data_IF_096455040859
#
_entry.id   IF_096455040859
#
_cell.length_a   1.000
_cell.length_b   1.000
_cell.length_c   1.000
_cell.angle_alpha   90.00
_cell.angle_beta   90.00
_cell.angle_gamma   90.00
#
_symmetry.space_group_name_H-M   'P 1'
#
loop_
_entity.id
_entity.type
_entity.pdbx_description
1 polymer ?
#
# COMPACT_ATOMS: atom_id res chain seq x y z
N UNK A 1 -32.60 -7.74 -49.66
CA UNK A 1 -33.73 -7.23 -49.67
C UNK A 1 -33.30 -6.62 -48.27
N UNK A 2 -33.03 -5.18 -47.84
CA UNK A 2 -33.40 -4.49 -47.27
C UNK A 2 -32.76 -4.63 -45.66
N UNK A 3 -31.98 -4.13 -44.88
CA UNK A 3 -31.49 -2.44 -45.00
C UNK A 3 -30.11 -2.13 -44.36
N UNK A 4 -29.79 -0.86 -45.00
CA UNK A 4 -28.96 -0.10 -44.66
C UNK A 4 -28.98 1.18 -43.12
N UNK A 5 -27.74 1.48 -42.73
CA UNK A 5 -27.34 2.50 -41.39
C UNK A 5 -27.79 2.42 -40.56
N UNK A 6 -27.33 2.80 -39.64
CA UNK A 6 -27.44 3.30 -38.10
C UNK A 6 -25.53 3.63 -37.22
N UNK A 7 -24.87 4.22 -37.78
CA UNK A 7 -23.77 4.32 -36.98
C UNK A 7 -24.05 5.22 -35.75
N UNK A 8 -24.18 4.57 -34.63
CA UNK A 8 -24.14 5.49 -33.28
C UNK A 8 -22.69 5.91 -32.70
N UNK A 9 -21.92 6.72 -32.75
CA UNK A 9 -20.92 6.88 -32.28
C UNK A 9 -21.75 7.45 -30.63
N UNK A 10 -21.43 6.71 -29.70
CA UNK A 10 -21.96 7.37 -28.48
C UNK A 10 -20.95 8.45 -27.83
N UNK A 11 -20.97 9.42 -27.92
CA UNK A 11 -20.43 10.98 -27.53
C UNK A 11 -20.02 10.56 -25.92
N UNK A 12 -19.15 10.37 -25.34
CA UNK A 12 -18.72 10.14 -24.26
C UNK A 12 -18.44 11.48 -23.73
N UNK A 13 -19.97 11.89 -22.85
CA UNK A 13 -19.75 13.09 -22.02
C UNK A 13 -19.03 13.23 -20.95
N UNK A 14 -17.95 14.21 -21.64
CA UNK A 14 -16.65 14.83 -20.60
C UNK A 14 -17.40 15.00 -19.19
N UNK A 15 -16.51 14.49 -18.54
CA UNK A 15 -16.73 14.70 -16.97
C UNK A 15 -16.74 16.04 -16.60
N UNK A 16 -16.31 16.85 -17.44
CA UNK A 16 -15.50 18.08 -16.97
C UNK A 16 -17.06 19.34 -17.13
N UNK A 17 -18.10 19.11 -17.37
CA UNK A 17 -19.21 19.90 -16.96
C UNK A 17 -19.79 19.65 -15.52
N UNK A 18 -19.36 18.92 -14.63
CA UNK A 18 -20.51 19.14 -13.59
C UNK A 18 -19.59 20.06 -12.63
N UNK A 19 -18.80 20.42 -12.59
CA UNK A 19 -18.23 21.84 -11.80
C UNK A 19 -18.20 22.94 -12.25
N UNK A 20 -19.25 23.27 -12.94
CA UNK A 20 -19.63 24.97 -13.95
C UNK A 20 -21.28 24.84 -13.32
N UNK A 21 -21.89 24.35 -12.65
CA UNK A 21 -23.30 25.30 -12.64
C UNK A 21 -23.58 25.11 -10.85
N UNK A 22 -22.63 24.94 -10.40
CA UNK A 22 -22.88 25.33 -8.70
C UNK A 22 -23.31 26.69 -8.09
N UNK A 23 -23.38 27.71 -9.31
CA UNK A 23 -23.72 29.22 -8.65
C UNK A 23 -24.57 29.70 -9.10
N UNK A 24 -26.13 29.41 -9.21
CA UNK A 24 -27.21 30.04 -9.34
C UNK A 24 -28.30 29.90 -8.31
N UNK A 25 -28.68 30.18 -7.44
CA UNK A 25 -30.00 29.99 -6.86
C UNK A 25 -29.97 31.21 -5.56
N UNK A 26 -30.36 32.37 -6.21
CA UNK A 26 -30.82 33.76 -5.62
C UNK A 26 -32.65 33.92 -5.80
N UNK A 27 -33.28 33.75 -4.75
CA UNK A 27 -34.80 34.41 -4.57
C UNK A 27 -36.09 32.96 -4.39
N UNK A 28 -36.02 33.17 -3.15
CA UNK A 28 -37.41 33.37 -2.52
C UNK A 28 -38.74 32.33 -3.29
N UNK A 29 -38.92 31.10 -2.29
CA UNK A 29 -40.30 30.85 -1.59
C UNK A 29 -40.32 29.74 -0.86
N UNK A 30 -41.09 29.88 -0.31
CA UNK A 30 -41.48 29.16 1.03
C UNK A 30 -41.80 27.59 1.03
N UNK A 31 -41.01 26.46 1.86
CA UNK A 31 -42.10 25.40 1.70
C UNK A 31 -40.86 23.88 1.56
N UNK A 32 -40.38 23.53 3.32
CA UNK A 32 -40.85 21.96 3.37
C UNK A 32 -39.52 21.38 2.98
N UNK A 33 -38.81 20.77 4.11
CA UNK A 33 -37.71 19.70 3.83
C UNK A 33 -36.14 20.25 3.51
N UNK A 34 -35.43 20.62 4.34
CA UNK A 34 -34.25 20.50 4.68
C UNK A 34 -34.24 18.61 4.69
N UNK A 35 -33.72 18.41 3.47
CA UNK A 35 -33.06 16.73 3.54
C UNK A 35 -31.54 17.38 4.08
N UNK A 36 -31.17 17.27 5.15
CA UNK A 36 -30.09 17.59 5.81
C UNK A 36 -28.95 16.55 4.86
N UNK A 37 -28.55 16.38 3.89
CA UNK A 37 -27.37 15.63 3.44
C UNK A 37 -26.27 16.16 4.78
N UNK A 38 -26.36 15.47 5.76
CA UNK A 38 -25.32 14.28 6.19
C UNK A 38 -23.86 13.99 5.38
N UNK A 39 -23.73 15.42 4.43
CA UNK A 39 -22.18 14.60 4.41
C UNK A 39 -21.69 13.74 5.24
N UNK A 40 -21.81 12.80 5.68
CA UNK A 40 -20.74 12.04 6.48
C UNK A 40 -19.26 12.70 6.25
N UNK A 41 -18.85 13.58 7.00
CA UNK A 41 -17.56 14.11 6.95
C UNK A 41 -16.41 12.86 7.40
N UNK A 42 -16.06 12.41 5.99
CA UNK A 42 -14.98 11.20 6.19
C UNK A 42 -13.91 11.45 6.86
N UNK A 43 -14.16 11.36 8.17
CA UNK A 43 -12.96 11.61 9.44
C UNK A 43 -12.12 11.55 8.87
N UNK A 44 -11.19 12.84 8.52
CA UNK A 44 -10.13 13.24 8.14
C UNK A 44 -9.26 12.50 9.05
N UNK A 45 -8.08 12.26 8.76
CA UNK A 45 -6.68 12.02 9.21
C UNK A 45 -5.95 12.64 10.40
N UNK A 46 -7.04 13.86 10.69
CA UNK A 46 -6.72 14.48 12.08
C UNK A 46 -7.94 14.37 13.11
N UNK A 47 -9.04 13.99 12.95
CA UNK A 47 -9.91 13.44 13.86
C UNK A 47 -8.85 13.22 15.36
N UNK A 48 -9.05 13.84 16.47
CA UNK A 48 -8.27 13.61 17.79
C UNK A 48 -8.79 12.28 18.04
N UNK A 49 -7.79 11.48 18.20
CA UNK A 49 -8.11 9.93 18.92
C UNK A 49 -8.85 10.61 20.45
N UNK A 50 -9.73 9.94 20.65
CA UNK A 50 -10.40 10.07 21.88
C UNK A 50 -9.07 9.32 23.21
N UNK A 51 -8.52 10.54 23.85
CA UNK A 51 -7.71 9.62 24.63
C UNK A 51 -6.57 9.58 24.73
N UNK A 52 -5.23 9.65 25.45
CA UNK A 52 -4.35 9.25 25.32
C UNK A 52 -3.48 8.09 25.20
N UNK A 53 -2.40 7.88 25.01
CA UNK A 53 -1.60 6.26 25.04
C UNK A 53 -2.46 5.61 26.44
N UNK A 54 -3.95 4.69 25.85
CA UNK A 54 -4.18 3.96 27.42
C UNK A 54 -2.77 3.08 27.33
N UNK A 55 -1.91 3.28 28.57
CA UNK A 55 -1.21 2.24 29.07
C UNK A 55 -1.51 0.86 29.18
N UNK A 56 -2.73 0.35 28.81
CA UNK A 56 -2.70 -1.25 29.00
C UNK A 56 -2.79 -2.23 27.96
N UNK A 57 -2.65 -3.47 28.53
CA UNK A 57 -2.05 -4.18 27.39
C UNK A 57 -3.47 -4.80 26.57
N UNK A 58 -4.57 -4.46 26.87
CA UNK A 58 -5.49 -4.43 26.11
C UNK A 58 -5.43 -3.78 24.98
N UNK A 59 -4.96 -2.49 24.78
CA UNK A 59 -4.77 -1.44 24.14
C UNK A 59 -4.63 -1.88 22.69
N UNK A 60 -3.49 -2.58 22.28
CA UNK A 60 -2.61 -2.66 21.03
C UNK A 60 -2.76 -4.41 21.32
N UNK A 61 -2.89 -5.29 22.65
CA UNK A 61 -2.80 -6.95 22.57
C UNK A 61 -1.43 -7.09 22.65
N UNK A 62 -1.17 -8.32 23.78
CA UNK A 62 0.09 -9.27 23.97
C UNK A 62 -0.51 -10.53 23.06
N UNK A 63 0.54 -11.23 22.96
CA UNK A 63 0.61 -12.66 22.69
C UNK A 63 0.54 -13.50 23.98
N UNK A 64 0.28 -14.62 23.84
CA UNK A 64 -0.05 -15.29 25.24
C UNK A 64 1.47 -15.95 24.82
N UNK A 65 1.92 -15.62 26.46
CA UNK A 65 2.94 -16.35 26.55
C UNK A 65 3.73 -18.21 26.16
N UNK A 66 2.12 -18.68 25.87
CA UNK A 66 2.56 -19.97 25.26
C UNK A 66 3.01 -20.28 23.63
N UNK A 67 2.44 -19.46 22.64
CA UNK A 67 2.88 -19.22 21.77
C UNK A 67 4.00 -18.98 21.44
N UNK A 68 4.68 -19.81 20.60
CA UNK A 68 6.56 -19.67 20.65
C UNK A 68 6.10 -19.78 19.04
N UNK A 69 5.43 -19.85 18.23
CA UNK A 69 5.65 -19.74 16.67
C UNK A 69 6.07 -17.89 16.59
N UNK A 70 7.33 -17.98 15.83
CA UNK A 70 7.91 -16.88 15.37
C UNK A 70 8.66 -17.10 14.16
N UNK A 71 9.11 -15.84 13.69
CA UNK A 71 9.81 -16.17 12.29
C UNK A 71 10.87 -16.99 12.31
N UNK A 72 11.59 -17.55 11.43
CA UNK A 72 13.33 -18.23 11.22
C UNK A 72 13.73 -17.56 10.92
N UNK A 73 15.10 -16.96 11.46
CA UNK A 73 15.91 -15.92 10.89
C UNK A 73 16.98 -16.78 9.71
N UNK A 74 17.47 -16.17 8.79
CA UNK A 74 18.59 -16.50 8.15
C UNK A 74 19.94 -16.29 8.27
N UNK A 75 20.60 -17.13 8.24
CA UNK A 75 22.12 -16.66 8.15
C UNK A 75 22.73 -16.83 7.10
N UNK A 76 22.42 -16.95 6.17
CA UNK A 76 23.07 -17.90 4.97
C UNK A 76 22.83 -16.78 3.71
N UNK A 77 22.09 -15.66 3.75
CA UNK A 77 21.94 -14.43 3.01
C UNK A 77 22.56 -13.16 3.73
N UNK A 78 23.94 -12.66 2.71
CA UNK A 78 24.51 -12.13 3.38
C UNK A 78 24.01 -10.65 3.52
N UNK A 79 23.77 -10.15 4.30
CA UNK A 79 22.80 -8.74 4.69
C UNK A 79 22.79 -8.70 6.35
N UNK A 80 23.61 -7.64 6.61
CA UNK A 80 23.64 -6.78 7.64
C UNK A 80 22.95 -6.83 9.37
N UNK A 81 24.04 -6.47 9.98
CA UNK A 81 23.83 -6.30 11.60
C UNK A 81 22.66 -5.13 11.26
N UNK A 82 21.63 -5.79 12.06
CA UNK A 82 20.43 -5.27 12.71
C UNK A 82 20.72 -4.43 13.57
N UNK A 83 21.22 -3.07 14.19
CA UNK A 83 21.26 -2.15 15.07
C UNK A 83 22.59 -3.55 16.17
N UNK A 84 23.26 -4.10 15.27
CA UNK A 84 24.44 -5.01 15.84
C UNK A 84 23.57 -6.30 16.48
N UNK A 85 22.46 -7.14 15.81
CA UNK A 85 22.21 -8.46 16.21
C UNK A 85 22.92 -9.29 15.00
N UNK A 86 23.11 -10.61 14.92
CA UNK A 86 24.10 -11.41 14.38
C UNK A 86 23.26 -12.02 13.55
N UNK A 87 21.93 -11.89 13.36
CA UNK A 87 20.63 -13.07 12.82
C UNK A 87 20.37 -11.90 11.65
N UNK A 88 20.90 -10.66 11.62
CA UNK A 88 20.46 -9.76 10.29
C UNK A 88 18.37 -9.49 10.04
N UNK A 89 18.62 -8.83 9.59
CA UNK A 89 16.97 -8.53 9.30
C UNK A 89 15.84 -9.93 8.32
N UNK A 90 16.79 -11.00 7.60
CA UNK A 90 16.05 -11.78 6.94
C UNK A 90 15.12 -12.97 7.79
N UNK A 91 14.48 -13.08 7.46
CA UNK A 91 13.42 -14.05 8.08
C UNK A 91 12.27 -14.72 7.76
N UNK A 92 12.44 -16.23 7.71
CA UNK A 92 10.97 -16.84 6.96
C UNK A 92 9.51 -16.99 7.53
N UNK A 93 8.61 -16.91 6.90
CA UNK A 93 7.84 -17.21 7.71
C UNK A 93 8.07 -19.04 7.76
N UNK A 94 7.34 -19.31 9.28
CA UNK A 94 7.15 -20.46 10.00
C UNK A 94 6.27 -21.48 9.33
N UNK A 95 5.65 -21.68 8.14
CA UNK A 95 5.01 -21.76 7.16
C UNK A 95 4.27 -23.31 7.85
N UNK A 96 5.31 -24.50 8.48
CA UNK A 96 4.68 -25.31 8.90
C UNK A 96 3.87 -25.29 10.51
N UNK A 97 3.92 -23.89 10.83
CA UNK A 97 2.88 -23.97 12.18
C UNK A 97 1.94 -22.83 11.77
N UNK A 98 1.65 -22.56 10.65
CA UNK A 98 0.77 -21.49 10.30
C UNK A 98 -0.45 -22.44 9.59
N UNK A 99 -1.63 -21.97 9.27
CA UNK A 99 -3.32 -22.11 9.17
C UNK A 99 -3.81 -21.51 7.92
N UNK A 100 -4.84 -21.54 7.47
CA UNK A 100 -5.24 -20.24 6.39
C UNK A 100 -3.90 -20.31 5.46
N UNK A 101 -4.88 -18.97 4.84
CA UNK A 101 -3.50 -18.54 3.29
C UNK A 101 -3.27 -17.14 3.55
N UNK A 102 -4.24 -16.49 5.19
CA UNK A 102 -3.02 -15.04 5.30
C UNK A 102 -2.59 -15.22 6.57
N UNK A 103 -1.29 -15.11 5.96
CA UNK A 103 -0.07 -14.89 7.10
C UNK A 103 0.17 -13.53 7.79
N UNK A 104 -0.26 -13.94 9.67
CA UNK A 104 -0.45 -12.72 10.32
C UNK A 104 0.79 -11.79 10.20
N UNK A 105 0.88 -10.40 10.03
CA UNK A 105 1.88 -9.44 9.92
C UNK A 105 3.37 -9.88 10.64
N UNK A 106 3.34 -9.93 12.07
CA UNK A 106 4.49 -10.35 13.12
C UNK A 106 4.82 -11.47 12.41
N UNK A 107 4.00 -12.44 11.34
CA UNK A 107 4.84 -13.34 10.60
C UNK A 107 5.45 -13.55 9.03
N UNK A 108 5.14 -12.34 8.96
CA UNK A 108 5.49 -12.42 7.63
C UNK A 108 6.40 -12.51 6.94
N UNK A 109 7.76 -13.31 6.44
CA UNK A 109 8.83 -12.94 5.88
C UNK A 109 9.19 -12.07 6.27
N UNK A 110 10.63 -11.60 6.25
CA UNK A 110 11.37 -10.40 5.90
C UNK A 110 12.28 -10.04 4.93
N UNK A 111 13.07 -10.16 4.16
CA UNK A 111 14.33 -9.77 3.54
C UNK A 111 14.19 -8.24 3.04
N UNK A 112 15.53 -7.91 3.63
CA UNK A 112 16.07 -6.45 3.58
C UNK A 112 17.45 -6.19 3.12
N UNK A 113 18.07 -5.34 2.27
CA UNK A 113 19.11 -5.35 1.11
C UNK A 113 19.87 -3.64 2.30
N UNK A 114 18.67 -2.81 3.18
CA UNK A 114 19.25 -1.96 3.83
C UNK A 114 19.44 -2.69 5.42
N UNK A 115 20.61 -1.37 5.72
CA UNK A 115 21.22 -2.21 7.09
C UNK A 115 20.03 -1.60 8.72
N UNK A 116 19.35 -0.54 8.29
CA UNK A 116 18.38 -0.84 9.18
C UNK A 116 17.21 -0.32 8.40
N UNK A 117 15.81 -0.90 8.35
CA UNK A 117 14.24 -0.51 7.90
C UNK A 117 14.03 1.05 8.08
N UNK A 118 13.78 2.38 7.21
CA UNK A 118 13.73 3.47 7.94
C UNK A 118 12.92 3.71 8.70
N UNK A 119 12.98 4.45 9.33
CA UNK A 119 11.78 5.29 10.58
C UNK A 119 11.46 6.43 9.95
N UNK A 120 10.64 6.57 9.37
CA UNK A 120 9.96 7.33 8.95
C UNK A 120 8.73 8.01 9.43
N UNK A 121 8.65 9.30 10.35
CA UNK A 121 7.17 10.02 9.85
C UNK A 121 6.40 10.01 8.95
N UNK A 122 5.22 9.69 8.85
CA UNK A 122 4.63 9.89 7.81
C UNK A 122 4.22 10.75 7.58
N UNK A 123 4.17 12.23 8.32
CA UNK A 123 4.01 13.44 8.19
C UNK A 123 4.82 14.01 7.03
N UNK A 124 6.33 13.69 7.24
CA UNK A 124 7.34 13.61 6.13
C UNK A 124 7.63 13.13 5.06
N UNK A 125 6.87 11.65 5.02
CA UNK A 125 7.26 11.27 4.34
C UNK A 125 6.70 11.91 3.04
N UNK A 126 7.16 11.62 1.55
CA UNK A 126 7.32 12.32 -0.14
C UNK A 126 7.28 11.12 -0.47
N UNK A 127 6.49 10.90 -1.37
CA UNK A 127 6.24 10.04 -2.80
C UNK A 127 6.63 10.75 -3.93
N UNK A 128 8.08 11.10 -4.76
CA UNK A 128 8.25 11.62 -5.88
C UNK A 128 7.88 10.92 -6.60
N UNK A 129 7.03 11.47 -8.04
CA UNK A 129 7.04 10.63 -9.37
C UNK A 129 7.54 11.57 -10.16
N UNK A 130 8.36 12.03 -10.98
CA UNK A 130 9.09 12.41 -12.12
C UNK A 130 9.24 11.42 -13.23
N UNK A 131 10.00 11.71 -14.26
CA UNK A 131 10.34 11.41 -15.58
C UNK A 131 10.00 11.49 -16.97
N UNK A 132 9.51 10.98 -17.66
CA UNK A 132 8.75 10.98 -18.82
C UNK A 132 6.86 11.43 -18.58
N UNK A 133 7.08 12.32 -17.90
CA UNK A 133 5.37 12.90 -17.58
C UNK A 133 5.74 14.22 -17.94
N UNK A 134 4.17 14.18 -17.85
CA UNK A 134 3.82 16.39 -18.30
C UNK A 134 3.63 17.08 -16.93
N UNK A 135 3.52 16.11 -15.65
CA UNK A 135 3.78 17.50 -14.80
C UNK A 135 4.15 16.36 -13.46
N UNK A 136 5.40 16.93 -13.48
CA UNK A 136 6.12 16.12 -12.54
C UNK A 136 5.39 16.08 -10.53
N UNK A 137 5.16 15.21 -9.93
CA UNK A 137 4.73 15.85 -8.59
C UNK A 137 5.22 15.09 -7.35
N UNK A 138 4.95 15.43 -6.25
CA UNK A 138 5.52 14.76 -4.91
C UNK A 138 4.32 14.90 -4.12
N UNK A 139 3.78 13.84 -3.70
CA UNK A 139 2.73 13.43 -3.08
C UNK A 139 2.74 13.21 -1.23
N UNK A 140 2.11 13.73 -0.52
CA UNK A 140 1.77 13.72 0.64
C UNK A 140 1.32 12.36 1.16
N UNK A 141 1.21 11.81 2.72
CA UNK A 141 0.75 10.88 2.77
C UNK A 141 -0.82 11.15 2.72
N UNK A 142 -1.01 12.43 3.39
CA UNK A 142 -2.70 12.67 3.16
C UNK A 142 -3.27 13.06 1.80
N UNK A 143 -2.32 13.16 0.76
CA UNK A 143 -2.62 13.81 -0.68
C UNK A 143 -3.18 11.92 -1.21
N UNK A 144 -2.28 10.75 -0.53
CA UNK A 144 -2.01 9.50 -0.89
C UNK A 144 -3.68 8.60 -0.26
N UNK A 145 -4.27 9.13 0.52
CA UNK A 145 -5.21 8.52 1.90
C UNK A 145 -6.43 9.54 0.45
N UNK A 146 -6.35 9.99 0.09
CA UNK A 146 -7.70 10.71 -0.29
C UNK A 146 -7.96 10.64 -2.15
N UNK A 147 -6.86 9.63 -2.73
CA UNK A 147 -7.23 8.92 -4.01
C UNK A 147 -7.41 7.37 -3.84
N UNK A 148 -8.34 7.33 -4.47
CA UNK A 148 -9.78 5.76 -4.78
C UNK A 148 -8.61 4.41 -4.25
N UNK A 149 -8.55 4.12 -3.14
CA UNK A 149 -8.14 2.45 -3.15
C UNK A 149 -8.75 1.43 -3.33
N UNK A 150 -7.49 0.28 -3.33
CA UNK A 150 -8.25 -1.09 -3.80
C UNK A 150 -8.19 -1.99 -2.72
N UNK A 151 -8.49 -2.80 -2.42
CA UNK A 151 -7.90 -3.86 -1.41
C UNK A 151 -7.95 -5.30 -1.96
N UNK A 152 -6.81 -5.93 -2.48
CA UNK A 152 -6.84 -6.84 -2.99
C UNK A 152 -5.63 -8.01 -1.97
N UNK A 153 -5.80 -9.54 -2.20
CA UNK A 153 -5.43 -10.27 -1.20
C UNK A 153 -3.80 -10.83 -2.43
N UNK A 154 -3.00 -11.20 -2.03
CA UNK A 154 -1.86 -11.49 -2.36
C UNK A 154 -0.78 -11.81 -1.78
N UNK A 155 -0.21 -12.64 -2.32
CA UNK A 155 0.99 -13.47 -1.64
C UNK A 155 2.19 -12.75 -2.73
N UNK A 156 3.50 -12.40 -1.92
CA UNK A 156 4.90 -12.11 -2.25
C UNK A 156 5.45 -12.85 -1.92
N UNK A 157 6.52 -13.48 -2.77
CA UNK A 157 7.52 -14.71 -2.88
C UNK A 157 8.78 -13.99 -3.11
N UNK A 158 9.94 -14.18 -2.53
CA UNK A 158 11.04 -14.28 -2.71
C UNK A 158 12.31 -15.34 -3.89
N UNK A 159 12.42 -14.70 -4.67
CA UNK A 159 13.17 -15.36 -5.77
C UNK A 159 14.22 -16.15 -5.44
N UNK A 160 14.44 -15.92 -4.21
CA UNK A 160 15.35 -17.37 -3.29
C UNK A 160 14.14 -18.03 -2.96
N UNK A 161 13.21 -17.99 -2.82
CA UNK A 161 12.09 -19.30 -2.24
C UNK A 161 12.21 -20.52 -2.81
N UNK A 162 13.36 -21.41 -3.45
CA UNK A 162 13.82 -22.62 -4.04
C UNK A 162 14.40 -23.33 -3.00
N UNK A 163 14.02 -24.50 -2.75
CA UNK A 163 14.70 -25.80 -1.65
C UNK A 163 16.27 -25.56 -2.07
N UNK A 164 17.28 -25.51 -1.35
CA UNK A 164 18.56 -25.75 -1.49
C UNK A 164 19.01 -27.32 -0.68
N UNK A 165 20.01 -28.05 -0.97
CA UNK A 165 20.35 -29.32 -0.63
C UNK A 165 21.09 -29.11 1.02
N UNK A 166 21.19 -27.88 1.52
CA UNK A 166 20.66 -27.69 2.87
C UNK A 166 19.77 -27.90 3.62
N UNK A 167 19.04 -27.52 3.16
CA UNK A 167 17.32 -27.13 3.93
C UNK A 167 16.83 -28.31 3.85
N UNK A 168 16.11 -28.44 5.26
CA UNK A 168 15.64 -29.83 5.60
C UNK A 168 14.40 -29.61 5.67
N UNK A 169 13.82 -28.42 6.59
CA UNK A 169 12.41 -28.19 6.71
C UNK A 169 11.49 -27.24 5.63
N UNK A 170 10.04 -27.24 6.02
CA UNK A 170 9.27 -26.86 4.89
C UNK A 170 9.55 -25.21 5.10
N UNK A 171 9.51 -24.83 6.10
CA UNK A 171 10.01 -23.26 6.91
C UNK A 171 11.27 -23.06 5.83
N UNK A 172 12.54 -23.67 5.87
CA UNK A 172 13.91 -23.60 5.37
C UNK A 172 13.84 -23.40 3.99
N UNK A 173 12.77 -24.39 3.11
CA UNK A 173 12.77 -24.56 1.65
C UNK A 173 12.28 -23.65 1.09
N UNK A 174 10.63 -23.53 1.91
CA UNK A 174 9.64 -22.45 1.23
C UNK A 174 9.22 -21.06 2.09
N UNK A 175 9.40 -20.89 3.17
CA UNK A 175 9.58 -20.16 4.02
C UNK A 175 9.52 -18.95 3.44
N UNK A 176 9.82 -18.52 2.48
CA UNK A 176 10.30 -16.79 1.87
C UNK A 176 9.06 -16.61 1.11
N UNK A 177 7.78 -16.78 1.62
CA UNK A 177 6.60 -15.91 1.11
C UNK A 177 5.85 -15.76 2.19
N UNK A 178 4.92 -14.71 1.69
CA UNK A 178 3.87 -14.45 3.25
C UNK A 178 2.73 -13.62 1.69
N UNK A 179 1.42 -14.27 2.93
CA UNK A 179 -0.03 -13.32 1.99
C UNK A 179 -0.57 -12.91 2.69
N UNK A 180 -0.89 -11.50 2.32
CA UNK A 180 -1.78 -10.65 3.07
C UNK A 180 -2.94 -9.99 1.90
N UNK A 181 -3.99 -9.13 2.92
CA UNK A 181 -4.75 -8.19 2.54
C UNK A 181 -4.08 -6.80 2.02
N UNK A 182 -4.03 -6.34 1.17
CA UNK A 182 -3.26 -4.77 0.60
C UNK A 182 -3.97 -4.14 0.17
N UNK A 183 -4.63 -2.49 0.86
CA UNK A 183 -4.65 -1.70 0.58
C UNK A 183 -4.16 -0.90 -0.05
N UNK A 184 -4.63 -0.05 -1.09
CA UNK A 184 -3.51 1.02 -1.41
C UNK A 184 -4.25 1.61 -2.75
N UNK A 185 -3.53 2.72 -2.81
CA UNK A 185 -3.99 3.72 -4.51
C UNK A 185 -2.97 3.02 -5.57
N UNK A 186 -3.64 2.44 -6.91
CA UNK A 186 -3.24 1.72 -8.31
C UNK A 186 -2.53 2.86 -8.45
N UNK A 187 -1.51 2.53 -8.82
CA UNK A 187 -0.30 3.10 -9.64
C UNK A 187 -0.66 3.89 -10.69
N UNK A 188 -1.20 3.52 -12.04
CA UNK A 188 -2.09 3.69 -12.54
C UNK A 188 -2.03 5.15 -12.02
N UNK A 189 -3.04 4.96 -11.19
CA UNK A 189 -4.18 6.61 -10.47
C UNK A 189 -2.74 7.75 -10.49
N UNK A 190 -1.86 7.33 -10.45
CA UNK A 190 -0.82 8.77 -10.02
C UNK A 190 0.14 8.36 -10.93
N UNK A 191 0.19 7.99 -12.10
CA UNK A 191 0.68 7.53 -13.29
C UNK A 191 -0.17 8.92 -14.54
N UNK A 192 -1.86 8.21 -13.99
CA UNK A 192 -2.07 9.30 -14.82
C UNK A 192 -2.38 10.79 -14.33
N UNK A 193 -2.49 10.88 -13.28
CA UNK A 193 -2.29 12.41 -12.86
C UNK A 193 -1.03 13.28 -13.05
N UNK A 194 0.21 12.53 -13.39
CA UNK A 194 1.30 12.80 -13.79
C UNK A 194 1.15 13.18 -14.98
N UNK A 195 0.38 12.23 -15.82
CA UNK A 195 0.51 12.92 -17.35
C UNK A 195 1.50 11.59 -17.95
N UNK A 196 1.62 10.31 -17.44
CA UNK A 196 2.70 9.43 -18.87
C UNK A 196 2.93 9.67 -19.80
N UNK A 197 4.16 10.57 -20.84
CA UNK A 197 4.29 10.38 -21.68
C UNK A 197 4.35 9.60 -23.03
N UNK A 198 3.89 9.28 -24.11
CA UNK A 198 4.17 8.60 -25.55
C UNK A 198 5.15 8.21 -24.90
N UNK A 199 6.15 6.91 -25.23
CA UNK A 199 7.41 6.22 -25.12
C UNK A 199 7.64 5.97 -23.93
N UNK A 200 7.27 6.47 -22.86
CA UNK A 200 7.70 6.08 -21.99
C UNK A 200 7.48 3.84 -21.67
N UNK A 201 8.26 3.66 -21.16
CA UNK A 201 8.54 1.92 -21.57
C UNK A 201 8.68 1.45 -20.11
N UNK A 202 9.15 2.13 -19.28
CA UNK A 202 9.48 1.44 -17.82
C UNK A 202 9.58 2.50 -16.56
N UNK A 203 8.95 1.48 -15.58
CA UNK A 203 9.17 2.44 -14.38
C UNK A 203 10.24 1.77 -13.29
N UNK A 204 10.87 2.45 -12.74
CA UNK A 204 11.75 2.17 -11.80
C UNK A 204 11.49 3.64 -10.23
N UNK A 205 11.95 2.33 -9.37
CA UNK A 205 11.16 2.45 -7.85
C UNK A 205 12.64 2.54 -7.45
N UNK A 206 12.34 3.36 -6.12
CA UNK A 206 13.63 3.60 -5.67
C UNK A 206 12.77 3.63 -4.34
N UNK A 207 13.33 3.09 -3.29
CA UNK A 207 12.96 3.20 -1.59
C UNK A 207 13.91 4.21 -0.86
N UNK A 208 13.09 4.44 0.57
CA UNK A 208 13.91 5.69 1.42
C UNK A 208 15.05 4.86 1.68
N UNK A 209 15.73 3.87 1.76
CA UNK A 209 16.75 3.20 2.56
C UNK A 209 18.29 3.69 2.09
N UNK A 210 18.98 3.93 2.76
CA UNK A 210 20.45 4.98 2.51
C UNK A 210 21.36 3.61 1.26
N UNK A 211 20.79 2.26 1.85
CA UNK A 211 21.66 1.77 0.69
C UNK A 211 20.41 1.01 -0.98
N UNK A 212 20.88 1.97 -1.61
CA UNK A 212 20.36 2.04 -3.12
C UNK A 212 20.69 0.85 -3.87
N UNK A 213 20.10 0.39 -4.92
CA UNK A 213 20.26 -0.72 -5.94
C UNK A 213 20.95 -0.03 -6.85
N UNK A 214 22.56 0.19 -7.12
CA UNK A 214 22.85 0.74 -8.27
C UNK A 214 24.30 1.76 -7.76
N UNK A 215 24.43 2.07 -6.28
CA UNK A 215 25.36 3.39 -6.39
C UNK A 215 26.32 2.10 -5.66
#
# INVERSE_FOLDING_TARGET
MFDTGGTMAARRASRRHFIKEGAVFAGGLAGGMAIGANAASGQGLGAPRPGGVVDHPMAYGERSRFVQTVRTPMTMIGHIDLHGHPDGLDARTPLSELTGTITPSALHYVSSHGNNPPDIDPREHRLMVYGMVDRPLVFTMEDLTRLPSVTRTHFIECIANSPRPEEKTLDEMHGMVGCSEWTGVPLSVLLDEVGVKDGAGWVLSEGAEATKLGA
#
